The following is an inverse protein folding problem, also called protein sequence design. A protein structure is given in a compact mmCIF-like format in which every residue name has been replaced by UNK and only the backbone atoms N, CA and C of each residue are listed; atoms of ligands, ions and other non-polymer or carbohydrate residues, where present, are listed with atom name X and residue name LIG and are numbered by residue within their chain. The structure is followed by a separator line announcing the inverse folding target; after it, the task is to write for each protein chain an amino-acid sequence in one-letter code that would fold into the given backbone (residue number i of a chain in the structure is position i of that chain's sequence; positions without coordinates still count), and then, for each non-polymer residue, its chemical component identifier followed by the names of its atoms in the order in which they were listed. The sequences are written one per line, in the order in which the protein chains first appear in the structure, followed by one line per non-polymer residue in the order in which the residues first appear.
data_IF_959969571736
#
_entry.id   IF_959969571736
#
_cell.length_a   1.000
_cell.length_b   1.000
_cell.length_c   1.000
_cell.angle_alpha   90.00
_cell.angle_beta   90.00
_cell.angle_gamma   90.00
#
_symmetry.space_group_name_H-M   'P 1'
#
loop_
_entity.id
_entity.type
_entity.pdbx_description
1 polymer ?
#
# COMPACT_ATOMS: atom_id res chain seq x y z
N UNK A 1 -25.07 3.01 -5.69
CA UNK A 1 -23.70 2.67 -4.92
C UNK A 1 -24.03 2.33 -3.21
N UNK A 2 -23.27 0.95 -3.49
CA UNK A 2 -23.71 0.31 -2.00
C UNK A 2 -23.64 1.06 -0.37
N UNK A 3 -24.45 1.20 0.23
CA UNK A 3 -24.19 1.73 1.39
C UNK A 3 -23.10 1.15 2.22
N UNK A 4 -22.21 1.85 2.86
CA UNK A 4 -21.00 1.73 3.67
C UNK A 4 -21.17 2.25 4.82
N UNK A 5 -21.52 1.82 6.16
CA UNK A 5 -21.30 2.33 7.69
C UNK A 5 -20.11 1.70 8.44
N UNK A 6 -19.51 2.95 8.69
CA UNK A 6 -18.13 2.58 9.28
C UNK A 6 -18.62 2.44 10.88
N UNK A 7 -18.28 1.18 11.58
CA UNK A 7 -18.37 1.02 12.87
C UNK A 7 -17.39 1.15 13.33
N UNK A 8 -16.21 1.83 13.32
CA UNK A 8 -15.59 2.93 14.20
C UNK A 8 -15.89 3.72 15.47
N UNK A 9 -14.95 4.41 16.17
CA UNK A 9 -15.27 4.72 17.27
C UNK A 9 -15.36 4.44 19.04
N UNK A 10 -16.06 4.42 19.64
CA UNK A 10 -16.62 4.21 20.73
C UNK A 10 -17.06 2.63 20.81
N UNK A 11 -16.38 1.79 21.56
CA UNK A 11 -16.79 0.72 22.46
C UNK A 11 -16.94 0.22 23.67
N UNK A 12 -17.79 -0.26 23.81
CA UNK A 12 -17.88 -0.83 25.59
C UNK A 12 -16.64 -2.35 25.49
N UNK A 13 -15.88 -2.16 26.15
CA UNK A 13 -15.27 -3.43 26.78
C UNK A 13 -15.49 -3.82 28.32
N UNK A 14 -16.02 -5.41 28.04
CA UNK A 14 -15.95 -6.15 28.89
C UNK A 14 -14.50 -7.43 29.39
N UNK A 15 -14.00 -7.56 30.16
CA UNK A 15 -13.52 -9.06 30.32
C UNK A 15 -13.93 -10.29 30.72
N UNK A 16 -13.88 -11.23 29.94
CA UNK A 16 -14.35 -12.45 30.59
C UNK A 16 -13.21 -13.21 31.01
N UNK A 17 -13.90 -13.07 32.91
CA UNK A 17 -12.75 -14.45 33.64
C UNK A 17 -13.76 -15.71 33.11
N UNK A 18 -12.78 -16.67 32.57
CA UNK A 18 -13.50 -17.74 32.65
C UNK A 18 -12.96 -18.70 34.06
N UNK A 19 -14.19 -19.35 34.71
CA UNK A 19 -13.69 -19.91 35.57
C UNK A 19 -12.99 -21.39 34.89
N UNK A 20 -12.20 -21.72 36.07
CA UNK A 20 -11.51 -22.84 36.18
C UNK A 20 -12.16 -24.49 35.60
N UNK A 21 -13.94 -24.15 36.01
CA UNK A 21 -14.42 -25.42 36.16
C UNK A 21 -15.05 -25.69 34.76
N UNK A 22 -14.84 -24.59 34.24
CA UNK A 22 -15.23 -25.09 32.43
C UNK A 22 -14.04 -25.24 31.70
N UNK A 23 -13.04 -25.36 31.82
CA UNK A 23 -11.77 -25.49 30.93
C UNK A 23 -12.23 -26.93 31.12
N UNK A 24 -12.58 -27.86 32.03
CA UNK A 24 -12.43 -29.27 32.10
C UNK A 24 -13.19 -30.50 30.87
N UNK A 25 -14.07 -29.16 30.33
CA UNK A 25 -15.08 -29.75 29.88
C UNK A 25 -14.57 -29.72 27.91
N UNK A 26 -13.30 -29.77 27.63
CA UNK A 26 -12.33 -29.68 26.64
C UNK A 26 -11.81 -30.82 26.86
N UNK A 27 -12.09 -31.59 26.29
CA UNK A 27 -10.67 -33.00 26.54
C UNK A 27 -10.18 -32.94 25.07
N UNK A 28 -8.51 -33.07 25.50
CA UNK A 28 -7.52 -33.37 24.88
C UNK A 28 -6.90 -32.28 23.87
N UNK A 29 -6.47 -31.32 23.54
CA UNK A 29 -5.31 -30.46 23.22
C UNK A 29 -4.80 -29.63 24.77
N UNK A 30 -3.23 -29.55 24.29
CA UNK A 30 -2.61 -28.75 25.04
C UNK A 30 -3.13 -27.73 25.29
N UNK A 31 -2.78 -27.17 26.55
CA UNK A 31 -3.05 -25.94 27.88
C UNK A 31 -2.98 -24.60 27.16
N UNK A 32 -3.70 -24.29 26.24
CA UNK A 32 -4.29 -22.99 25.88
C UNK A 32 -4.75 -22.38 27.30
N UNK A 33 -4.28 -21.54 27.41
CA UNK A 33 -4.23 -20.68 28.53
C UNK A 33 -5.81 -19.44 28.24
N UNK A 34 -6.98 -20.47 28.11
CA UNK A 34 -8.45 -19.22 28.19
C UNK A 34 -8.04 -18.06 28.74
N UNK A 35 -7.12 -17.91 29.43
CA UNK A 35 -7.27 -17.10 30.89
C UNK A 35 -7.34 -15.38 30.54
N UNK A 36 -7.67 -14.82 28.78
CA UNK A 36 -7.68 -13.38 28.93
C UNK A 36 -8.84 -13.34 27.57
N UNK A 37 -9.89 -12.85 27.59
CA UNK A 37 -10.57 -13.06 26.35
C UNK A 37 -11.21 -11.54 26.58
N UNK A 38 -10.84 -10.60 25.32
CA UNK A 38 -11.84 -9.44 25.71
C UNK A 38 -13.34 -9.22 24.67
N UNK A 39 -14.38 -8.76 25.50
CA UNK A 39 -15.30 -8.67 24.87
C UNK A 39 -15.74 -7.09 24.58
N UNK A 40 -15.54 -7.02 23.17
CA UNK A 40 -16.02 -5.72 22.73
C UNK A 40 -17.53 -5.31 22.09
N UNK A 41 -18.35 -4.57 22.22
CA UNK A 41 -19.96 -4.19 22.30
C UNK A 41 -19.64 -3.31 21.83
N UNK A 42 -21.00 -2.92 20.68
CA UNK A 42 -21.11 -1.77 20.05
C UNK A 42 -22.61 -1.48 19.22
N UNK A 43 -23.55 -0.28 19.86
CA UNK A 43 -24.73 -0.25 19.07
C UNK A 43 -24.18 0.65 18.13
N UNK A 44 -25.55 0.34 16.90
CA UNK A 44 -25.48 1.04 15.91
C UNK A 44 -27.04 0.67 15.21
N UNK A 45 -27.28 1.35 14.24
CA UNK A 45 -28.28 1.99 13.44
C UNK A 45 -28.18 1.64 12.05
N UNK A 46 -28.98 1.24 11.27
CA UNK A 46 -28.52 1.80 9.45
C UNK A 46 -29.33 3.13 9.71
N UNK A 47 -28.45 3.96 8.52
CA UNK A 47 -28.80 5.32 7.57
C UNK A 47 -30.17 4.59 6.88
N UNK A 48 -30.51 5.84 5.88
CA UNK A 48 -31.77 5.02 4.79
C UNK A 48 -31.33 3.86 3.40
N UNK A 49 -29.97 4.38 3.26
CA UNK A 49 -29.30 3.38 2.27
C UNK A 49 -29.24 1.86 2.99
N UNK A 50 -28.41 2.00 3.62
CA UNK A 50 -28.47 0.33 4.39
C UNK A 50 -29.62 0.04 4.67
N UNK A 51 -30.86 0.48 5.24
CA UNK A 51 -32.27 0.22 5.75
C UNK A 51 -32.97 -0.31 4.35
N UNK A 52 -32.68 0.35 3.14
CA UNK A 52 -33.46 0.31 2.17
C UNK A 52 -32.42 -1.23 1.28
N UNK A 53 -31.05 -1.34 1.52
CA UNK A 53 -30.54 -2.35 0.84
C UNK A 53 -30.89 -3.95 1.87
N UNK A 54 -31.19 -3.80 3.29
CA UNK A 54 -31.75 -4.74 4.27
C UNK A 54 -32.92 -5.26 3.54
N UNK A 55 -33.81 -4.04 3.50
CA UNK A 55 -35.52 -4.39 2.71
C UNK A 55 -35.23 -4.67 1.56
N UNK A 56 -34.66 -4.83 0.74
CA UNK A 56 -34.51 -5.62 -0.69
C UNK A 56 -33.59 -6.99 -0.45
N UNK A 57 -33.16 -7.53 0.43
CA UNK A 57 -32.91 -8.65 0.43
C UNK A 57 -31.32 -8.65 0.46
N UNK A 58 -30.62 -7.58 -0.05
CA UNK A 58 -29.09 -7.59 -0.28
C UNK A 58 -28.32 -8.30 0.89
N UNK A 59 -27.14 -8.62 0.65
CA UNK A 59 -25.91 -9.37 1.38
C UNK A 59 -25.85 -8.35 1.54
N UNK A 60 -25.63 -8.48 3.33
CA UNK A 60 -24.58 -7.40 4.53
C UNK A 60 -23.43 -8.43 4.71
N UNK A 61 -22.43 -7.54 4.72
CA UNK A 61 -21.13 -8.07 4.13
C UNK A 61 -20.64 -7.46 5.96
N UNK A 62 -20.35 -7.77 6.91
CA UNK A 62 -19.65 -7.12 8.37
C UNK A 62 -17.70 -7.32 7.90
N UNK A 63 -17.04 -6.46 8.22
CA UNK A 63 -15.53 -6.18 7.59
C UNK A 63 -15.30 -5.58 8.69
N UNK A 64 -13.93 -6.81 9.90
CA UNK A 64 -13.34 -6.18 10.40
C UNK A 64 -11.70 -6.23 9.23
N UNK A 65 -10.91 -4.79 9.47
CA UNK A 65 -10.07 -4.65 8.86
C UNK A 65 -8.79 -4.74 9.43
N UNK A 66 -8.59 -5.21 10.90
CA UNK A 66 -7.59 -5.89 11.48
C UNK A 66 -7.96 -6.08 13.02
N UNK A 67 -7.41 -7.14 13.43
CA UNK A 67 -7.71 -7.36 15.21
C UNK A 67 -6.57 -8.19 15.87
N UNK A 68 -6.19 -7.57 17.24
CA UNK A 68 -5.42 -8.90 17.40
C UNK A 68 -6.17 -10.14 17.95
N UNK A 69 -5.25 -11.24 17.60
CA UNK A 69 -5.48 -13.09 18.23
C UNK A 69 -7.10 -13.60 17.50
N UNK A 70 -7.91 -14.45 17.55
CA UNK A 70 -8.85 -15.10 17.12
C UNK A 70 -9.86 -14.29 17.21
N UNK A 71 -10.64 -14.08 16.34
CA UNK A 71 -11.98 -12.99 17.00
C UNK A 71 -13.07 -13.70 16.09
N UNK A 72 -14.02 -13.94 17.16
CA UNK A 72 -15.37 -14.07 16.97
C UNK A 72 -16.45 -13.19 16.91
N UNK A 73 -17.69 -13.05 15.81
CA UNK A 73 -18.35 -11.94 15.85
C UNK A 73 -19.72 -12.55 15.99
N UNK A 74 -20.52 -11.50 17.29
CA UNK A 74 -22.27 -12.25 16.95
C UNK A 74 -22.99 -10.26 16.63
N UNK A 75 -24.00 -10.95 15.78
CA UNK A 75 -24.56 -9.43 15.78
C UNK A 75 -26.16 -9.98 16.37
N UNK A 76 -26.75 -9.25 17.26
CA UNK A 76 -28.18 -9.30 18.48
C UNK A 76 -28.02 -11.19 18.61
N UNK A 77 -26.65 -11.16 19.28
CA UNK A 77 -26.50 -12.70 19.86
C UNK A 77 -26.31 -13.53 18.74
N UNK A 78 -26.57 -13.47 17.45
CA UNK A 78 -26.68 -14.27 16.54
C UNK A 78 -24.92 -14.88 15.82
N UNK A 79 -24.20 -16.14 15.95
CA UNK A 79 -23.43 -15.61 15.34
C UNK A 79 -22.96 -15.92 13.76
N UNK A 80 -22.03 -14.61 13.62
CA UNK A 80 -21.73 -14.18 12.23
C UNK A 80 -20.37 -14.80 11.82
N UNK A 81 -19.48 -14.94 12.29
CA UNK A 81 -18.21 -15.16 11.90
C UNK A 81 -17.05 -15.38 13.20
N UNK A 82 -16.00 -16.27 12.91
CA UNK A 82 -14.71 -16.83 13.15
C UNK A 82 -13.77 -15.99 12.34
N UNK A 83 -12.72 -15.56 12.75
CA UNK A 83 -11.28 -15.30 11.46
C UNK A 83 -10.66 -15.85 12.34
N UNK A 84 -8.98 -16.36 12.53
CA UNK A 84 -7.99 -17.06 13.56
C UNK A 84 -6.94 -15.64 13.01
N UNK A 85 -6.42 -15.06 11.74
CA UNK A 85 -5.77 -14.14 12.03
C UNK A 85 -6.18 -12.63 11.17
N UNK A 86 -5.78 -11.47 12.20
CA UNK A 86 -6.55 -10.25 11.99
C UNK A 86 -5.22 -9.57 11.23
N UNK A 87 -4.49 -9.53 10.45
CA UNK A 87 -3.98 -8.52 9.76
C UNK A 87 -4.41 -8.63 8.51
N UNK A 88 -5.20 -9.78 7.94
CA UNK A 88 -6.01 -9.47 6.54
C UNK A 88 -7.32 -9.36 6.67
N UNK A 89 -7.99 -8.23 6.32
CA UNK A 89 -9.47 -8.10 6.65
C UNK A 89 -10.30 -9.21 6.69
N UNK A 90 -11.01 -9.50 7.62
CA UNK A 90 -11.96 -10.64 7.57
C UNK A 90 -13.21 -9.98 7.39
N UNK A 91 -13.93 -10.88 6.66
CA UNK A 91 -15.31 -10.74 6.23
C UNK A 91 -16.23 -11.42 6.07
N UNK A 92 -17.39 -11.30 6.91
CA UNK A 92 -18.31 -12.27 7.39
C UNK A 92 -20.23 -11.64 6.91
N UNK A 93 -20.52 -12.44 6.42
CA UNK A 93 -22.25 -12.59 5.52
C UNK A 93 -23.09 -12.55 7.10
N UNK A 94 -23.14 -10.99 7.81
CA UNK A 94 -24.47 -11.04 8.42
C UNK A 94 -25.68 -10.75 8.36
N UNK A 95 -26.18 -10.61 6.54
CA UNK A 95 -27.55 -10.84 6.18
C UNK A 95 -28.65 -11.41 7.02
N UNK A 96 -28.46 -12.27 7.71
CA UNK A 96 -29.48 -13.65 8.06
C UNK A 96 -29.63 -13.18 9.40
N UNK A 97 -28.25 -12.32 10.38
CA UNK A 97 -28.59 -11.30 11.96
C UNK A 97 -28.99 -10.16 11.40
N UNK A 98 -29.92 -9.26 10.60
CA UNK A 98 -29.84 -7.65 9.92
C UNK A 98 -31.17 -7.46 10.00
N UNK A 99 -31.80 -7.21 10.99
CA UNK A 99 -33.32 -6.31 10.70
C UNK A 99 -33.29 -4.92 10.10
N UNK A 100 -34.39 -4.41 9.59
CA UNK A 100 -33.88 -2.49 8.77
C UNK A 100 -34.96 -1.57 10.13
N UNK A 101 -35.40 -2.02 11.03
CA UNK A 101 -35.73 -1.02 11.88
C UNK A 101 -35.75 -1.19 13.47
N UNK A 102 -34.28 -1.94 13.81
CA UNK A 102 -34.08 -1.98 15.31
C UNK A 102 -32.52 -1.39 15.39
N UNK A 103 -32.40 -1.21 16.62
CA UNK A 103 -31.33 -0.77 17.10
C UNK A 103 -30.13 -2.12 17.11
N UNK A 104 -29.41 -2.46 16.07
CA UNK A 104 -28.48 -3.74 16.33
C UNK A 104 -27.09 -3.40 17.33
N UNK A 105 -26.68 -4.80 18.07
CA UNK A 105 -25.74 -5.03 18.75
C UNK A 105 -24.14 -5.63 18.11
N UNK A 106 -23.06 -5.53 17.77
CA UNK A 106 -22.35 -5.65 16.91
C UNK A 106 -21.37 -6.30 18.45
N UNK A 107 -21.38 -7.56 18.72
CA UNK A 107 -20.35 -8.01 19.84
C UNK A 107 -19.46 -8.88 19.37
N UNK A 108 -18.09 -8.38 20.20
CA UNK A 108 -17.01 -9.25 19.28
C UNK A 108 -16.15 -9.94 20.64
N UNK A 109 -15.96 -11.31 20.08
CA UNK A 109 -15.10 -11.76 21.53
C UNK A 109 -13.44 -11.60 20.69
N UNK A 110 -12.83 -10.79 21.32
CA UNK A 110 -10.80 -11.39 20.95
C UNK A 110 -10.47 -11.98 22.08
N UNK A 111 -9.50 -13.29 21.55
CA UNK A 111 -8.33 -14.07 22.45
C UNK A 111 -7.31 -13.33 22.43
N UNK A 112 -6.66 -13.74 23.51
CA UNK A 112 -5.74 -12.79 23.62
C UNK A 112 -4.46 -13.71 22.82
N UNK A 113 -3.70 -13.11 22.18
CA UNK A 113 -2.63 -13.29 21.48
C UNK A 113 -1.25 -12.68 22.13
N UNK A 114 -0.37 -13.79 22.30
CA UNK A 114 1.12 -13.40 22.81
C UNK A 114 1.81 -12.53 22.34
N UNK A 115 1.44 -12.22 21.39
CA UNK A 115 2.46 -11.51 19.94
C UNK A 115 2.53 -10.06 20.04
N UNK A 116 1.03 -9.69 19.97
CA UNK A 116 0.35 -8.32 20.08
C UNK A 116 -0.29 -7.55 21.09
N UNK A 117 -0.30 -6.02 20.93
CA UNK A 117 -1.64 -5.32 21.76
C UNK A 117 -3.13 -6.05 21.74
N UNK A 118 -3.50 -5.95 22.59
CA UNK A 118 -5.01 -6.53 22.45
C UNK A 118 -6.32 -5.28 21.95
N UNK A 119 -6.80 -5.97 20.72
CA UNK A 119 -7.98 -4.62 20.22
C UNK A 119 -8.39 -4.82 18.42
N UNK A 120 -8.69 -4.32 18.56
CA UNK A 120 -9.71 -3.96 17.09
C UNK A 120 -8.97 -2.51 16.71
N UNK A 121 -7.92 -2.62 15.69
CA UNK A 121 -6.27 -1.66 15.14
C UNK A 121 -6.63 -1.23 13.96
N UNK A 122 -7.81 -1.43 13.08
CA UNK A 122 -8.21 -1.32 11.90
C UNK A 122 -9.48 -1.01 11.67
N UNK A 123 -10.09 -0.27 10.93
CA UNK A 123 -11.59 -0.15 10.28
C UNK A 123 -12.39 -1.51 10.76
N UNK A 124 -13.50 -1.02 11.53
CA UNK A 124 -14.71 -2.03 11.02
C UNK A 124 -15.94 -1.89 10.32
N UNK A 125 -16.52 -2.22 9.51
CA UNK A 125 -17.32 -1.46 8.23
C UNK A 125 -18.31 -2.54 8.34
N UNK A 126 -19.53 -2.47 7.89
CA UNK A 126 -20.92 -2.43 7.18
C UNK A 126 -21.25 -2.37 5.76
N UNK A 127 -21.28 -2.88 4.88
CA UNK A 127 -21.26 -3.04 3.30
C UNK A 127 -22.42 -3.49 2.95
N UNK A 128 -23.38 -2.64 2.37
CA UNK A 128 -24.76 -3.46 1.06
C UNK A 128 -24.05 -4.01 0.40
N UNK A 129 -24.07 -5.00 -0.87
CA UNK A 129 -23.73 -5.44 -1.60
C UNK A 129 -25.18 -6.09 -2.29
N UNK A 130 -25.34 -5.52 -3.49
CA UNK A 130 -26.53 -6.10 -4.31
C UNK A 130 -26.22 -7.52 -4.69
N UNK A 131 -27.52 -8.39 -5.19
CA UNK A 131 -27.33 -9.70 -5.46
C UNK A 131 -26.12 -9.96 -6.78
N UNK A 132 -26.08 -8.99 -7.62
CA UNK A 132 -25.56 -8.98 -9.07
C UNK A 132 -24.35 -7.64 -8.35
N UNK A 133 -23.06 -7.90 -8.29
CA UNK A 133 -22.11 -7.17 -7.28
C UNK A 133 -20.79 -8.20 -8.22
N UNK A 134 -19.49 -6.88 -8.56
CA UNK A 134 -18.19 -7.23 -8.35
C UNK A 134 -17.86 -7.79 -7.29
N UNK A 135 -17.04 -9.16 -7.77
CA UNK A 135 -16.60 -9.99 -6.40
C UNK A 135 -14.77 -9.32 -6.38
N UNK A 136 -14.20 -9.63 -7.46
CA UNK A 136 -12.83 -9.34 -8.19
C UNK A 136 -12.25 -8.49 -9.15
N UNK A 137 -11.23 -7.72 -8.98
CA UNK A 137 -10.66 -7.48 -10.21
C UNK A 137 -9.31 -7.87 -10.43
N UNK A 138 -9.16 -8.62 -11.36
CA UNK A 138 -7.40 -8.96 -11.61
C UNK A 138 -7.27 -8.14 -12.93
N UNK A 139 -6.40 -6.75 -12.53
CA UNK A 139 -5.84 -5.85 -13.69
C UNK A 139 -4.00 -6.44 -13.92
N UNK A 140 -3.63 -6.63 -15.04
CA UNK A 140 -2.37 -6.84 -15.56
C UNK A 140 -1.96 -5.89 -16.03
N UNK A 141 -1.24 -4.82 -15.53
CA UNK A 141 -0.90 -3.44 -16.81
C UNK A 141 0.72 -3.64 -16.70
N UNK A 142 0.92 -3.89 -17.91
CA UNK A 142 2.60 -3.78 -18.44
C UNK A 142 2.89 -2.77 -19.34
N UNK A 143 3.83 -1.94 -19.31
CA UNK A 143 4.65 -1.39 -20.15
C UNK A 143 5.61 -1.78 -20.60
N UNK A 144 5.58 -1.65 -22.25
CA UNK A 144 7.14 -2.01 -22.94
C UNK A 144 8.20 -1.04 -23.13
N UNK A 145 7.78 -0.50 -22.76
CA UNK A 145 8.75 1.50 -22.74
C UNK A 145 8.42 2.18 -23.83
N UNK A 146 7.52 2.15 -24.52
CA UNK A 146 6.57 2.69 -25.29
C UNK A 146 5.15 2.80 -25.31
N UNK A 147 4.40 1.52 -24.89
CA UNK A 147 3.14 1.79 -24.51
C UNK A 147 2.98 0.70 -23.78
N UNK A 148 1.76 1.00 -22.88
CA UNK A 148 1.01 0.44 -21.96
C UNK A 148 0.39 -0.46 -22.54
N UNK A 149 -0.26 -1.63 -21.82
CA UNK A 149 -0.87 -3.28 -22.05
C UNK A 149 -1.72 -3.08 -20.79
N UNK A 150 -2.62 -3.31 -21.02
CA UNK A 150 -3.59 -3.90 -19.82
C UNK A 150 -4.54 -4.98 -20.06
N UNK A 151 -4.48 -6.15 -19.52
CA UNK A 151 -5.20 -7.50 -19.57
C UNK A 151 -6.31 -7.36 -17.92
N UNK A 152 -7.36 -7.09 -18.14
CA UNK A 152 -8.45 -7.52 -17.03
C UNK A 152 -9.30 -8.57 -17.26
N UNK A 153 -9.43 -9.44 -15.89
CA UNK A 153 -10.62 -10.13 -15.32
C UNK A 153 -11.43 -9.65 -14.68
N UNK A 154 -12.65 -9.87 -14.23
CA UNK A 154 -13.93 -9.54 -13.68
C UNK A 154 -14.24 -10.59 -13.11
N UNK A 155 -14.20 -10.81 -11.57
CA UNK A 155 -14.47 -11.99 -10.80
C UNK A 155 -16.86 -11.26 -10.86
N UNK A 156 -17.57 -11.55 -10.70
CA UNK A 156 -18.54 -10.98 -10.55
C UNK A 156 -19.32 -12.23 -9.84
N UNK A 157 -20.64 -11.48 -8.91
CA UNK A 157 -21.74 -12.76 -8.68
C UNK A 157 -23.27 -11.99 -9.68
N UNK A 158 -23.50 -12.91 -10.22
CA UNK A 158 -25.04 -12.12 -11.26
C UNK A 158 -24.26 -11.33 -11.90
N UNK A 159 -25.51 -10.33 -13.03
CA UNK A 159 -25.46 -9.53 -13.71
C UNK A 159 -25.04 -10.10 -15.72
N UNK A 160 -25.39 -9.08 -16.56
CA UNK A 160 -25.11 -9.85 -18.07
C UNK A 160 -24.02 -9.24 -18.86
N UNK A 161 -23.53 -7.69 -18.12
CA UNK A 161 -22.60 -7.08 -19.05
C UNK A 161 -21.93 -6.36 -17.99
N UNK A 162 -20.36 -6.42 -18.36
CA UNK A 162 -18.95 -5.57 -18.11
C UNK A 162 -18.93 -4.45 -18.41
N UNK A 163 -19.18 -3.04 -18.05
CA UNK A 163 -18.03 -1.87 -18.85
C UNK A 163 -16.90 -1.93 -18.44
N UNK A 164 -16.03 -1.70 -18.60
CA UNK A 164 -14.68 -0.93 -18.43
C UNK A 164 -13.74 -0.05 -18.92
N UNK A 165 -13.72 0.75 -18.18
CA UNK A 165 -13.29 2.39 -18.46
C UNK A 165 -11.52 2.39 -17.75
N UNK A 166 -10.96 2.89 -18.59
CA UNK A 166 -9.40 3.45 -18.45
C UNK A 166 -9.28 5.41 -18.50
N UNK A 167 -9.31 5.57 -17.56
CA UNK A 167 -9.28 6.95 -17.58
C UNK A 167 -7.80 7.87 -17.19
N UNK A 168 -7.44 8.99 -17.84
CA UNK A 168 -6.33 9.91 -17.06
C UNK A 168 -7.01 11.05 -16.35
N UNK A 169 -7.61 10.44 -14.76
CA UNK A 169 -7.75 12.06 -14.25
C UNK A 169 -7.68 13.28 -14.75
N UNK A 170 -5.91 13.51 -14.63
CA UNK A 170 -5.30 14.82 -14.61
C UNK A 170 -6.08 15.79 -15.89
N UNK A 171 -6.11 14.67 -17.40
CA UNK A 171 -6.25 15.26 -18.71
C UNK A 171 -7.52 14.98 -19.07
N UNK A 172 -8.63 14.52 -17.58
CA UNK A 172 -9.72 14.58 -18.02
C UNK A 172 -10.26 13.53 -19.40
N UNK A 173 -9.22 12.74 -19.71
CA UNK A 173 -9.42 11.72 -20.63
C UNK A 173 -9.50 10.23 -20.82
N UNK A 174 -10.52 10.16 -21.45
CA UNK A 174 -11.05 8.54 -21.59
C UNK A 174 -9.63 7.65 -22.62
N UNK A 175 -8.49 6.90 -21.74
CA UNK A 175 -7.83 6.19 -22.89
C UNK A 175 -7.94 4.73 -23.31
N UNK A 176 -8.96 4.27 -23.05
CA UNK A 176 -9.70 2.95 -23.25
C UNK A 176 -11.19 2.73 -22.72
N UNK A 177 -12.03 1.93 -23.37
CA UNK A 177 -13.17 1.64 -22.71
C UNK A 177 -13.48 0.00 -23.47
N UNK A 178 -14.27 -0.72 -22.71
CA UNK A 178 -14.88 -2.06 -23.38
C UNK A 178 -15.82 -2.65 -22.18
N UNK A 179 -17.04 -3.16 -23.54
CA UNK A 179 -17.65 -3.93 -23.21
C UNK A 179 -17.81 -5.55 -23.67
N UNK A 180 -18.35 -6.17 -22.57
CA UNK A 180 -17.97 -8.26 -22.68
C UNK A 180 -19.13 -8.10 -21.35
N UNK A 181 -19.22 -9.61 -21.75
CA UNK A 181 -19.50 -10.59 -20.11
C UNK A 181 -19.00 -10.90 -19.23
N UNK A 182 -19.13 -10.50 -18.21
CA UNK A 182 -18.73 -11.16 -17.18
C UNK A 182 -17.80 -12.36 -17.08
N UNK A 183 -17.68 -13.02 -17.96
CA UNK A 183 -16.37 -14.12 -18.21
C UNK A 183 -15.07 -14.09 -19.30
N UNK A 184 -15.38 -12.81 -19.83
CA UNK A 184 -14.55 -11.81 -20.60
C UNK A 184 -12.93 -11.88 -20.14
N UNK A 185 -12.21 -11.75 -21.16
CA UNK A 185 -11.02 -11.28 -20.79
C UNK A 185 -11.09 -9.87 -21.74
N UNK A 186 -10.80 -8.63 -21.08
CA UNK A 186 -10.67 -7.88 -21.77
C UNK A 186 -8.67 -7.12 -21.55
N UNK A 187 -8.58 -7.15 -22.84
CA UNK A 187 -7.89 -6.75 -23.36
C UNK A 187 -7.52 -5.37 -23.57
N UNK A 188 -6.84 -4.62 -23.87
CA UNK A 188 -6.10 -2.91 -23.92
C UNK A 188 -4.46 -3.36 -24.43
N UNK A 189 -4.14 -2.77 -25.64
CA UNK A 189 -2.68 -2.41 -26.21
C UNK A 189 -2.33 -1.35 -26.94
N UNK A 190 -1.41 -0.46 -26.74
CA UNK A 190 -0.66 0.01 -27.61
C UNK A 190 -1.58 1.19 -26.71
N UNK A 191 -1.71 1.60 -25.26
CA UNK A 191 -1.82 2.37 -24.48
C UNK A 191 -1.55 3.67 -24.49
N UNK A 192 -1.67 5.03 -24.63
CA UNK A 192 -0.89 6.27 -24.41
C UNK A 192 -0.46 6.71 -23.28
N UNK A 193 -0.04 5.84 -22.61
CA UNK A 193 0.08 6.04 -20.87
C UNK A 193 1.98 6.23 -20.48
N UNK A 194 2.30 6.99 -19.73
CA UNK A 194 3.25 6.75 -18.82
C UNK A 194 3.39 5.65 -17.71
N UNK A 195 5.00 5.19 -18.33
CA UNK A 195 5.06 4.04 -16.97
C UNK A 195 5.42 4.89 -15.56
N UNK A 196 4.95 3.85 -14.51
CA UNK A 196 4.75 3.84 -13.36
C UNK A 196 6.15 3.58 -12.36
N UNK A 197 6.92 4.38 -11.81
CA UNK A 197 8.20 4.23 -11.18
C UNK A 197 8.12 4.68 -9.90
N UNK A 198 8.90 4.70 -8.90
CA UNK A 198 8.85 5.52 -7.54
C UNK A 198 9.35 6.61 -7.62
N UNK A 199 9.93 6.94 -9.05
CA UNK A 199 10.73 8.46 -9.36
C UNK A 199 9.23 9.47 -10.28
N UNK A 200 8.42 8.81 -11.07
CA UNK A 200 7.16 9.29 -11.04
C UNK A 200 6.16 8.30 -11.62
N UNK A 201 5.43 8.60 -10.11
CA UNK A 201 4.36 7.62 -10.30
C UNK A 201 3.14 7.90 -10.69
N UNK A 202 2.96 7.51 -12.12
CA UNK A 202 1.75 8.02 -13.27
C UNK A 202 0.74 7.01 -12.78
N UNK A 203 -0.33 7.29 -12.74
CA UNK A 203 -1.58 6.21 -11.88
C UNK A 203 -2.71 7.03 -13.19
N UNK A 204 -3.65 6.16 -13.18
CA UNK A 204 -4.80 6.23 -14.08
C UNK A 204 -5.66 5.18 -13.63
N UNK A 205 -7.11 5.62 -13.45
CA UNK A 205 -8.39 5.31 -13.08
C UNK A 205 -8.49 4.28 -13.81
N UNK A 206 -8.56 2.97 -13.10
CA UNK A 206 -10.22 1.77 -13.87
C UNK A 206 -11.43 1.86 -12.83
N UNK A 207 -12.62 1.90 -14.30
CA UNK A 207 -13.31 2.03 -13.63
C UNK A 207 -13.97 0.77 -13.74
N UNK A 208 -14.88 0.14 -13.53
CA UNK A 208 -15.04 -1.03 -13.56
C UNK A 208 -16.99 -1.17 -12.84
N UNK A 209 -17.56 -1.31 -14.34
CA UNK A 209 -19.23 -1.12 -14.04
C UNK A 209 -19.80 -2.41 -14.49
N UNK A 210 -21.08 -3.08 -13.32
CA UNK A 210 -21.57 -4.36 -13.51
C UNK A 210 -23.21 -3.92 -14.05
N UNK A 211 -23.55 -4.56 -14.90
CA UNK A 211 -25.11 -4.10 -15.26
C UNK A 211 -26.28 -5.61 -15.37
N UNK A 212 -26.87 -5.30 -15.59
CA UNK A 212 -28.30 -6.01 -15.87
C UNK A 212 -29.26 -5.20 -16.76
N UNK A 213 -30.51 -5.79 -16.74
CA UNK A 213 -31.47 -5.18 -17.84
C UNK A 213 -32.29 -4.19 -17.31
N UNK A 214 -31.76 -4.00 -16.28
CA UNK A 214 -32.13 -2.86 -15.43
C UNK A 214 -31.38 -1.50 -15.04
N UNK A 215 -30.50 -1.92 -15.25
CA UNK A 215 -29.00 -0.80 -15.35
C UNK A 215 -28.04 -1.30 -14.45
N UNK A 216 -27.28 -0.26 -13.42
CA UNK A 216 -25.99 -0.22 -13.04
C UNK A 216 -26.59 -1.16 -11.93
N UNK A 217 -25.70 -1.88 -11.54
CA UNK A 217 -25.97 -2.74 -10.30
C UNK A 217 -24.65 -2.48 -9.61
N UNK A 218 -23.23 -2.37 -9.44
CA UNK A 218 -22.51 -1.96 -8.72
C UNK A 218 -21.19 -1.64 -9.49
N UNK A 219 -20.18 -0.73 -9.34
CA UNK A 219 -19.33 0.02 -9.68
C UNK A 219 -17.90 0.49 -9.06
N UNK A 220 -16.90 -0.81 -9.16
CA UNK A 220 -15.71 -0.65 -8.71
C UNK A 220 -14.52 0.36 -8.95
N UNK A 221 -13.70 0.80 -8.60
CA UNK A 221 -13.05 1.71 -9.33
C UNK A 221 -11.50 1.57 -8.60
N UNK A 222 -10.44 1.60 -9.68
CA UNK A 222 -9.15 0.95 -8.35
C UNK A 222 -7.80 2.22 -9.71
N UNK A 223 -6.75 2.11 -9.13
CA UNK A 223 -5.95 3.11 -9.48
C UNK A 223 -5.17 1.86 -9.79
N UNK A 224 -4.14 2.57 -11.56
CA UNK A 224 -3.45 1.24 -12.06
C UNK A 224 -2.05 2.29 -12.27
N UNK A 225 -1.04 1.55 -12.17
CA UNK A 225 0.49 2.18 -12.72
C UNK A 225 0.51 1.12 -14.29
N UNK A 226 0.84 1.78 -14.78
CA UNK A 226 1.39 0.77 -16.29
C UNK A 226 3.01 0.22 -15.64
N UNK A 227 3.51 -0.76 -15.56
CA UNK A 227 4.96 -1.26 -15.37
C UNK A 227 5.12 -2.23 -15.71
N UNK A 228 6.23 -2.66 -16.55
CA UNK A 228 7.15 -4.36 -16.33
C UNK A 228 8.10 -4.66 -14.94
N UNK A 229 7.92 -5.49 -14.28
CA UNK A 229 8.52 -5.39 -13.56
C UNK A 229 9.40 -7.40 -13.68
N UNK A 230 10.62 -7.71 -13.39
CA UNK A 230 11.22 -8.75 -13.75
C UNK A 230 11.78 -9.15 -13.00
N UNK A 231 12.35 -10.74 -12.17
CA UNK A 231 12.97 -11.18 -11.54
C UNK A 231 14.28 -11.54 -11.78
N UNK A 232 15.78 -11.30 -11.72
CA UNK A 232 16.96 -12.17 -12.08
C UNK A 232 17.33 -12.29 -10.89
N UNK A 233 18.62 -12.97 -11.42
CA UNK A 233 19.78 -13.19 -10.57
C UNK A 233 20.53 -13.17 -10.16
N UNK A 234 20.67 -11.51 -10.27
CA UNK A 234 20.94 -9.85 -10.55
C UNK A 234 20.09 -8.88 -9.21
N UNK A 235 18.91 -8.99 -9.62
CA UNK A 235 18.02 -8.46 -8.26
C UNK A 235 16.81 -8.30 -9.62
N UNK A 236 16.56 -7.19 -9.13
CA UNK A 236 14.81 -6.21 -9.83
C UNK A 236 15.19 -5.90 -10.89
N UNK A 237 14.17 -5.80 -12.16
CA UNK A 237 14.49 -4.82 -12.96
C UNK A 237 12.92 -4.43 -13.26
N UNK A 238 13.06 -2.74 -13.72
CA UNK A 238 11.76 -2.35 -13.79
C UNK A 238 12.13 -1.58 -15.09
N UNK A 239 11.09 -2.22 -15.90
CA UNK A 239 10.95 -1.47 -17.92
C UNK A 239 12.50 -2.16 -18.37
N UNK A 240 12.97 -3.27 -17.98
CA UNK A 240 14.38 -3.91 -18.26
C UNK A 240 15.25 -2.98 -17.62
N UNK A 241 15.51 -1.90 -16.87
CA UNK A 241 16.70 -1.07 -16.35
C UNK A 241 16.69 -1.52 -14.54
N UNK A 242 17.72 -2.40 -14.15
CA UNK A 242 18.29 -2.77 -12.79
C UNK A 242 17.70 -1.59 -11.78
N UNK A 243 16.89 -2.04 -10.84
CA UNK A 243 16.81 -1.09 -9.99
C UNK A 243 17.92 -1.25 -8.88
N UNK A 244 18.27 0.16 -8.10
CA UNK A 244 18.89 -0.03 -6.95
C UNK A 244 17.65 0.68 -5.46
N UNK A 245 18.00 -0.73 -5.18
CA UNK A 245 16.73 -0.28 -3.74
C UNK A 245 17.67 0.50 -2.81
N UNK A 246 16.97 1.31 -2.26
CA UNK A 246 17.30 1.90 -1.19
C UNK A 246 16.27 2.70 -0.26
N UNK A 247 16.62 1.43 0.66
CA UNK A 247 15.42 0.51 1.83
C UNK A 247 15.54 0.40 2.80
N UNK A 248 14.26 0.52 3.62
CA UNK A 248 14.31 0.79 5.23
C UNK A 248 12.76 -0.72 5.47
N UNK A 249 13.21 -0.81 6.37
CA UNK A 249 12.03 -1.79 7.22
C UNK A 249 11.23 -1.34 7.93
N UNK A 250 10.29 -1.73 7.71
CA UNK A 250 8.79 -0.80 8.50
C UNK A 250 7.89 -1.67 9.25
N UNK A 251 7.80 -1.75 10.15
CA UNK A 251 6.61 -2.48 11.27
C UNK A 251 5.42 -1.98 10.88
N UNK A 252 4.29 -2.68 11.31
CA UNK A 252 2.78 -2.22 11.20
C UNK A 252 2.66 -1.88 12.11
N UNK A 253 3.33 -0.74 13.41
CA UNK A 253 3.25 -1.18 14.81
C UNK A 253 4.24 0.17 15.32
N UNK A 254 3.29 1.05 15.92
CA UNK A 254 3.51 2.43 16.46
C UNK A 254 3.89 2.80 17.73
N UNK A 255 4.99 2.87 18.28
CA UNK A 255 5.42 3.25 20.11
C UNK A 255 4.81 3.68 20.60
N UNK A 256 3.00 4.14 20.19
CA UNK A 256 2.40 5.11 20.82
C UNK A 256 0.96 4.64 20.70
N UNK A 257 0.52 3.96 19.47
CA UNK A 257 -0.72 3.52 19.18
C UNK A 257 -0.27 1.93 18.80
N UNK A 258 0.52 1.56 19.18
CA UNK A 258 0.69 -0.17 18.72
C UNK A 258 0.24 -0.39 17.38
N UNK A 259 -0.51 -1.39 17.01
CA UNK A 259 -1.04 -1.58 15.70
C UNK A 259 -1.76 -0.85 15.18
N UNK A 260 -2.43 0.08 15.59
CA UNK A 260 -3.58 1.22 15.41
C UNK A 260 -2.93 2.45 14.60
N UNK A 261 -2.07 2.15 13.62
CA UNK A 261 -1.27 3.13 12.98
C UNK A 261 -2.29 3.96 11.67
N UNK A 262 -2.69 5.15 12.07
CA UNK A 262 -3.39 5.88 11.39
C UNK A 262 -2.88 6.97 9.92
N UNK A 263 -3.47 7.53 9.42
CA UNK A 263 -3.17 7.72 7.89
C UNK A 263 -1.99 9.13 8.21
N UNK A 264 -2.38 9.78 9.14
CA UNK A 264 -1.41 10.59 9.09
C UNK A 264 0.19 10.34 9.57
N UNK A 265 0.10 9.48 10.34
CA UNK A 265 1.81 8.19 10.76
C UNK A 265 1.90 7.86 9.54
N UNK A 266 1.14 7.32 8.54
CA UNK A 266 1.25 6.86 7.36
C UNK A 266 2.21 7.73 6.64
N UNK A 267 1.33 8.70 6.62
CA UNK A 267 1.98 9.92 5.40
C UNK A 267 3.41 10.48 5.61
N UNK A 268 3.24 10.55 7.27
CA UNK A 268 4.82 11.22 7.80
C UNK A 268 5.83 10.03 7.94
N UNK A 269 5.53 8.92 7.56
CA UNK A 269 6.29 7.68 7.14
C UNK A 269 6.82 7.93 5.55
N UNK A 270 5.80 7.61 4.65
CA UNK A 270 5.96 7.96 3.43
C UNK A 270 6.74 9.33 2.95
N UNK A 271 6.35 10.44 3.72
CA UNK A 271 7.12 11.95 3.66
C UNK A 271 8.61 11.61 3.76
N UNK A 272 8.78 10.98 5.15
CA UNK A 272 9.84 10.90 5.46
C UNK A 272 11.21 10.16 4.58
N UNK A 273 10.46 9.03 3.69
CA UNK A 273 11.31 8.02 2.98
C UNK A 273 11.47 9.19 1.57
N UNK A 274 10.93 9.82 1.14
CA UNK A 274 10.79 10.44 -0.33
C UNK A 274 12.37 11.72 0.07
N UNK A 275 11.89 12.61 1.26
CA UNK A 275 12.50 14.01 2.06
C UNK A 275 14.30 13.04 1.87
N UNK A 276 14.90 11.63 2.26
CA UNK A 276 16.06 10.74 2.81
C UNK A 276 16.17 10.16 1.44
N UNK A 277 15.56 10.38 0.41
CA UNK A 277 15.83 9.72 -0.75
C UNK A 277 15.57 8.01 -0.58
N UNK A 278 14.96 7.60 0.21
CA UNK A 278 14.64 6.22 0.35
C UNK A 278 13.58 5.88 -0.64
N UNK A 279 13.91 5.13 -1.62
CA UNK A 279 12.83 4.11 -2.44
C UNK A 279 11.90 3.07 -2.13
N UNK A 280 12.11 2.51 -1.35
CA UNK A 280 11.73 1.24 -1.18
C UNK A 280 11.39 1.08 0.23
N UNK A 281 10.43 0.36 0.78
CA UNK A 281 9.94 0.42 1.86
C UNK A 281 9.66 -1.39 2.07
N UNK A 282 10.36 -2.03 2.65
CA UNK A 282 10.11 -3.65 3.48
C UNK A 282 9.24 -3.45 4.37
N UNK A 283 8.11 -3.93 4.21
CA UNK A 283 6.79 -4.65 4.90
C UNK A 283 7.06 -5.70 5.94
N UNK A 284 7.49 -5.78 7.35
CA UNK A 284 7.75 -6.59 7.86
C UNK A 284 6.97 -6.94 9.16
N UNK A 285 6.64 -8.23 8.86
CA UNK A 285 5.84 -9.38 10.57
C UNK A 285 4.07 -9.12 10.12
N UNK A 286 4.10 -8.74 8.88
CA UNK A 286 2.37 -8.85 8.71
C UNK A 286 2.59 -8.00 7.21
N UNK A 287 1.15 -8.51 6.84
CA UNK A 287 0.55 -7.89 5.18
C UNK A 287 0.54 -6.58 5.64
N UNK A 288 0.50 -5.20 5.00
CA UNK A 288 0.78 -4.07 4.62
C UNK A 288 -0.49 -3.30 4.77
N UNK A 289 -0.90 -1.98 5.49
CA UNK A 289 -1.80 -1.22 5.70
C UNK A 289 -2.60 -0.96 4.34
N UNK A 290 -3.78 -1.58 3.80
CA UNK A 290 -4.13 -1.31 2.62
C UNK A 290 -3.68 0.50 2.03
N UNK A 291 -4.50 1.14 2.88
CA UNK A 291 -4.06 2.71 2.74
C UNK A 291 -2.84 3.20 2.79
N UNK A 292 -1.94 2.34 2.85
CA UNK A 292 -0.19 2.69 2.89
C UNK A 292 0.43 2.42 1.90
N UNK A 293 -0.04 0.84 1.36
CA UNK A 293 0.25 0.78 -0.18
C UNK A 293 -0.56 1.70 -1.18
N UNK A 294 -1.64 1.92 -1.26
CA UNK A 294 -2.41 3.21 -2.13
C UNK A 294 -1.26 4.80 -1.44
N UNK A 295 -0.86 4.97 -0.77
CA UNK A 295 0.01 6.41 -0.64
C UNK A 295 1.60 5.88 -1.40
N UNK A 296 2.24 4.66 -1.00
CA UNK A 296 3.00 4.01 -1.93
C UNK A 296 2.92 4.34 -3.00
N UNK A 297 1.89 3.85 -4.08
CA UNK A 297 1.22 4.01 -5.54
C UNK A 297 1.16 5.44 -5.86
N UNK A 298 0.72 6.58 -4.85
CA UNK A 298 0.22 7.72 -5.31
C UNK A 298 2.02 8.95 -4.85
N UNK A 299 2.93 8.38 -3.90
CA UNK A 299 3.71 8.96 -3.42
C UNK A 299 5.45 8.84 -4.29
N UNK A 300 4.97 7.61 -4.66
CA UNK A 300 6.04 6.71 -5.29
C UNK A 300 6.75 6.08 -4.40
N UNK A 301 6.73 5.38 -4.46
CA UNK A 301 7.77 3.91 -3.16
C UNK A 301 7.63 2.69 -3.85
N UNK A 302 8.54 2.08 -3.75
CA UNK A 302 8.44 0.67 -4.03
C UNK A 302 8.65 -0.43 -2.87
N UNK A 303 7.46 -1.49 -2.72
CA UNK A 303 7.11 -1.71 -1.59
C UNK A 303 7.72 -3.19 -1.94
N UNK A 304 7.86 -4.09 -0.74
CA UNK A 304 8.12 -5.36 -0.96
C UNK A 304 7.25 -5.76 0.46
N UNK A 305 6.31 -6.43 0.28
CA UNK A 305 5.03 -7.05 1.25
C UNK A 305 5.30 -8.40 1.43
N UNK A 306 4.94 -8.10 2.64
CA UNK A 306 4.95 -9.35 3.48
C UNK A 306 3.11 -10.12 3.44
N UNK A 307 3.86 -11.63 2.54
CA UNK A 307 2.60 -12.53 2.71
C UNK A 307 2.34 -12.97 3.61
N UNK A 308 3.13 -13.35 4.88
CA UNK A 308 2.67 -14.62 5.82
C UNK A 308 3.12 -13.27 6.57
N UNK A 309 1.75 -13.91 7.77
CA UNK A 309 2.17 -13.00 9.40
C UNK A 309 2.81 -14.40 9.77
N UNK A 310 3.24 -13.73 11.40
CA UNK A 310 4.58 -14.98 12.37
C UNK A 310 3.38 -15.19 13.11
N UNK A 311 2.29 -15.54 12.54
CA UNK A 311 1.55 -15.99 13.47
C UNK A 311 1.07 -17.29 13.26
N UNK A 312 0.95 -17.69 14.57
CA UNK A 312 0.71 -19.26 15.62
C UNK A 312 0.17 -20.30 14.40
N UNK A 313 0.06 -21.30 15.11
CA UNK A 313 0.21 -22.57 14.54
C UNK A 313 -1.29 -22.79 14.50
N UNK A 314 -2.16 -23.30 13.57
CA UNK A 314 -3.46 -23.10 13.33
C UNK A 314 -4.95 -22.21 12.70
N UNK A 315 -3.18 -21.44 11.91
CA UNK A 315 -4.53 -20.49 10.52
C UNK A 315 -3.77 -21.31 9.34
N UNK A 316 -4.74 -21.59 8.03
CA UNK A 316 -4.16 -22.17 7.34
C UNK A 316 -3.95 -21.07 6.07
N UNK A 317 -1.90 -21.10 6.62
CA UNK A 317 -1.05 -20.22 5.57
C UNK A 317 -1.44 -20.14 4.13
N UNK A 318 -2.07 -21.26 3.46
CA UNK A 318 -2.28 -20.60 2.00
C UNK A 318 -3.46 -19.50 2.07
N UNK A 319 -4.58 -19.83 2.88
CA UNK A 319 -5.71 -18.84 2.48
C UNK A 319 -5.22 -17.81 2.73
N UNK A 320 -4.06 -17.12 3.98
CA UNK A 320 -3.65 -15.92 4.60
C UNK A 320 -3.01 -15.62 3.19
N UNK A 321 -1.83 -16.32 2.47
CA UNK A 321 -1.14 -15.83 1.64
C UNK A 321 -1.96 -15.33 0.15
N UNK A 322 -2.84 -16.07 0.10
CA UNK A 322 -4.04 -15.73 -0.93
C UNK A 322 -4.97 -14.64 -1.15
N UNK A 323 -5.13 -14.36 0.19
CA UNK A 323 -6.17 -13.52 0.71
C UNK A 323 -5.17 -12.47 0.52
N UNK A 324 -3.89 -12.02 1.02
CA UNK A 324 -3.06 -10.65 1.11
C UNK A 324 -2.48 -10.52 -0.56
N UNK A 325 -2.18 -11.08 -0.91
CA UNK A 325 -1.92 -11.26 -2.54
C UNK A 325 -3.54 -10.75 -3.76
N UNK A 326 -4.14 -11.19 -3.78
CA UNK A 326 -5.77 -10.77 -4.46
C UNK A 326 -6.12 -9.65 -3.66
N UNK A 327 -5.80 -9.11 -2.55
CA UNK A 327 -5.94 -7.46 -1.85
C UNK A 327 -4.83 -6.85 -2.31
N UNK A 328 -3.40 -7.29 -2.42
CA UNK A 328 -2.37 -6.30 -2.64
C UNK A 328 -2.05 -6.60 -4.16
N UNK A 329 -1.87 -7.40 -5.10
CA UNK A 329 -1.52 -7.61 -6.12
C UNK A 329 -1.90 -6.05 -7.49
N UNK A 330 -3.25 -5.48 -6.97
CA UNK A 330 -3.27 -4.52 -7.68
C UNK A 330 -2.22 -2.97 -7.71
N UNK A 331 -1.67 -3.22 -7.01
CA UNK A 331 -1.16 -1.73 -6.60
C UNK A 331 0.61 -1.73 -7.55
N UNK A 332 0.46 -0.86 -7.96
CA UNK A 332 1.98 -0.81 -9.08
C UNK A 332 3.23 -0.53 -7.71
N UNK A 333 2.97 -0.17 -6.58
CA UNK A 333 4.25 0.02 -5.77
C UNK A 333 4.93 -1.05 -5.19
N UNK A 334 4.00 -2.33 -5.31
CA UNK A 334 4.27 -3.89 -4.79
C UNK A 334 5.22 -4.14 -5.72
N UNK A 335 6.41 -4.39 -5.55
CA UNK A 335 7.46 -4.96 -6.70
C UNK A 335 7.90 -6.76 -6.36
N UNK A 336 7.91 -6.83 -5.05
CA UNK A 336 7.90 -8.20 -4.86
C UNK A 336 6.87 -8.72 -3.53
N UNK A 337 6.98 -10.21 -3.39
CA UNK A 337 6.48 -10.17 -2.19
C UNK A 337 7.50 -10.96 -0.85
N UNK A 338 7.61 -10.57 0.08
CA UNK A 338 8.48 -11.39 1.40
C UNK A 338 7.43 -12.63 1.95
N UNK A 339 8.22 -13.29 1.63
CA UNK A 339 7.37 -14.44 2.29
C UNK A 339 8.23 -15.86 3.20
N UNK A 340 8.02 -16.37 4.11
CA UNK A 340 9.06 -17.14 4.44
C UNK A 340 9.36 -18.51 3.38
N UNK A 341 10.76 -19.36 4.23
CA UNK A 341 11.90 -19.96 2.93
C UNK A 341 10.77 -21.41 2.35
N UNK A 342 9.68 -21.29 2.59
CA UNK A 342 8.79 -23.06 2.38
C UNK A 342 8.64 -22.67 1.21
N UNK A 343 9.05 -24.22 0.33
CA UNK A 343 8.71 -23.81 -1.11
C UNK A 343 7.33 -24.09 -1.55
N UNK A 344 6.42 -24.18 -0.16
CA UNK A 344 4.85 -24.45 -0.98
C UNK A 344 4.18 -23.16 -1.01
N UNK A 345 4.86 -22.19 -0.03
CA UNK A 345 4.42 -20.70 0.30
C UNK A 345 4.72 -19.98 -1.32
N UNK A 346 6.06 -20.32 -1.51
CA UNK A 346 6.75 -19.85 -2.85
C UNK A 346 5.71 -20.45 -4.16
N UNK A 347 5.04 -21.19 -4.12
CA UNK A 347 4.46 -21.96 -5.16
C UNK A 347 3.31 -21.52 -5.63
N UNK A 348 2.30 -21.08 -4.13
CA UNK A 348 1.50 -20.46 -4.04
C UNK A 348 1.26 -19.14 -4.73
N UNK A 349 1.90 -18.62 -4.32
CA UNK A 349 2.32 -17.56 -4.08
C UNK A 349 2.68 -16.80 -5.97
N UNK A 350 3.54 -17.89 -6.72
CA UNK A 350 3.55 -17.69 -7.52
C UNK A 350 2.58 -18.06 -8.93
N UNK A 351 1.65 -18.93 -8.19
CA UNK A 351 0.07 -19.07 -8.95
C UNK A 351 -0.86 -18.35 -9.07
N UNK A 352 -0.84 -17.08 -8.24
CA UNK A 352 -1.64 -16.18 -7.74
C UNK A 352 -0.81 -15.20 -8.37
N UNK A 353 -0.14 -14.54 -8.39
CA UNK A 353 1.01 -12.95 -8.84
C UNK A 353 2.02 -13.71 -9.44
N UNK A 354 2.27 -13.99 -10.76
CA UNK A 354 3.45 -14.46 -11.71
C UNK A 354 4.44 -13.38 -11.91
N UNK A 355 3.72 -12.32 -11.91
CA UNK A 355 4.33 -10.82 -12.42
C UNK A 355 5.31 -10.33 -11.37
N UNK A 356 5.04 -10.91 -9.67
CA UNK A 356 6.18 -10.44 -8.82
C UNK A 356 7.40 -11.22 -9.02
N UNK A 357 8.34 -10.88 -8.14
CA UNK A 357 9.76 -11.35 -7.54
C UNK A 357 9.21 -12.21 -6.15
N UNK A 358 9.74 -13.02 -5.40
CA UNK A 358 9.91 -13.31 -4.56
C UNK A 358 10.70 -12.95 -3.86
N UNK A 359 10.87 -12.56 -2.26
CA UNK A 359 11.94 -11.83 -1.82
C UNK A 359 12.14 -12.16 -0.63
N UNK A 360 13.24 -12.85 -0.49
CA UNK A 360 14.06 -13.67 0.62
C UNK A 360 14.68 -12.82 1.45
N UNK A 361 14.49 -11.73 2.68
CA UNK A 361 15.30 -11.14 3.61
C UNK A 361 16.14 -10.04 3.22
N UNK A 362 16.26 -8.83 2.38
CA UNK A 362 16.97 -8.03 2.49
C UNK A 362 16.88 -7.61 4.46
N UNK A 363 18.00 -6.95 4.42
CA UNK A 363 18.28 -6.52 5.91
C UNK A 363 18.85 -5.42 5.72
N UNK A 364 17.51 -4.21 5.59
CA UNK A 364 17.45 -2.87 5.66
C UNK A 364 17.07 -2.27 7.06
N UNK A 365 17.85 -1.30 7.24
CA UNK A 365 17.64 -0.44 8.65
C UNK A 365 16.26 -0.37 8.96
N UNK A 366 15.83 -0.42 9.96
CA UNK A 366 14.55 -0.07 10.62
C UNK A 366 14.50 1.31 10.66
N UNK A 367 13.23 1.89 9.97
CA UNK A 367 12.74 3.06 9.63
C UNK A 367 12.20 3.61 10.64
N UNK A 368 12.27 3.32 12.52
CA UNK A 368 11.95 3.97 13.39
C UNK A 368 13.12 4.18 14.12
N UNK A 369 14.23 3.44 13.94
CA UNK A 369 15.81 3.43 14.39
C UNK A 369 16.37 4.73 13.56
N UNK A 370 16.46 4.51 12.06
CA UNK A 370 17.18 5.53 11.50
C UNK A 370 16.49 7.20 11.41
N UNK A 371 15.32 7.39 11.67
CA UNK A 371 14.73 8.41 12.17
C UNK A 371 15.43 9.39 12.73
N UNK A 372 16.21 8.38 13.93
CA UNK A 372 16.74 9.52 14.77
C UNK A 372 18.63 9.63 14.38
N UNK A 373 19.11 9.65 12.96
CA UNK A 373 20.19 8.87 12.99
C UNK A 373 19.97 9.92 11.20
N UNK A 374 21.66 9.74 11.00
CA UNK A 374 21.59 10.44 9.79
C UNK A 374 21.21 9.77 8.49
N UNK A 375 20.36 9.08 7.94
CA UNK A 375 20.45 8.59 6.87
C UNK A 375 19.67 9.51 6.23
N UNK A 376 20.76 9.22 4.88
CA UNK A 376 20.04 9.96 3.82
C UNK A 376 20.72 9.39 2.58
N UNK A 377 19.85 9.38 1.70
CA UNK A 377 20.33 8.47 -0.15
C UNK A 377 20.22 9.37 -1.03
N UNK A 378 21.55 10.00 -0.99
CA UNK A 378 21.27 10.98 -2.26
C UNK A 378 21.00 10.69 -3.37
N UNK A 379 19.88 11.11 -3.95
CA UNK A 379 19.96 11.31 -5.53
C UNK A 379 21.08 11.64 -6.40
N UNK A 380 21.53 12.68 -6.36
CA UNK A 380 22.34 13.29 -7.03
C UNK A 380 23.41 13.42 -5.90
N UNK A 381 24.86 13.04 -6.53
CA UNK A 381 26.15 13.69 -5.89
C UNK A 381 27.02 14.78 -7.20
N UNK A 382 27.56 15.48 -5.99
CA UNK A 382 28.58 16.54 -6.52
C UNK A 382 30.10 16.33 -6.13
N UNK A 383 30.79 16.53 -7.01
CA UNK A 383 32.11 16.73 -6.53
C UNK A 383 32.53 18.36 -7.27
N UNK A 384 34.07 18.10 -6.79
CA UNK A 384 34.66 18.98 -7.41
C UNK A 384 35.28 19.52 -8.80
N UNK A 385 35.33 19.78 -9.25
CA UNK A 385 36.03 20.02 -10.58
C UNK A 385 36.53 21.69 -10.80
N UNK A 386 38.08 21.84 -11.83
CA UNK A 386 38.87 22.69 -11.69
C UNK A 386 38.39 23.73 -12.21
N UNK A 387 36.88 24.47 -12.88
CA UNK A 387 36.46 24.97 -12.99
C UNK A 387 34.44 25.05 -13.32
N UNK A 388 34.48 24.18 -12.25
CA UNK A 388 32.61 23.85 -11.85
C UNK A 388 32.27 22.98 -11.21
N UNK A 389 31.55 21.97 -11.49
CA UNK A 389 30.81 20.61 -10.41
C UNK A 389 30.68 19.70 -11.87
N UNK A 390 31.32 18.52 -11.05
CA UNK A 390 30.72 17.12 -11.30
C UNK A 390 29.57 16.53 -10.84
N UNK A 391 28.52 16.42 -11.90
CA UNK A 391 27.46 16.03 -11.17
C UNK A 391 26.79 14.67 -11.86
N UNK A 392 26.55 13.34 -10.47
CA UNK A 392 26.23 12.46 -10.58
C UNK A 392 24.81 12.27 -10.81
N UNK A 393 24.29 11.64 -11.63
CA UNK A 393 22.92 11.37 -11.12
C UNK A 393 22.78 9.81 -10.38
N UNK A 394 21.72 9.86 -9.65
CA UNK A 394 21.57 8.13 -9.23
C UNK A 394 20.43 7.87 -9.44
N UNK A 395 19.23 8.89 -9.91
CA UNK A 395 17.89 8.19 -10.47
C UNK A 395 18.52 7.16 -11.77
N UNK A 396 17.03 6.43 -11.72
CA UNK A 396 17.24 4.99 -12.21
C UNK A 396 15.91 5.62 -13.35
N UNK A 397 15.49 6.46 -13.77
CA UNK A 397 14.39 6.86 -14.63
C UNK A 397 14.13 8.53 -14.68
N UNK A 398 14.93 9.39 -14.60
CA UNK A 398 14.33 10.94 -14.46
C UNK A 398 15.98 11.55 -14.67
N UNK A 399 15.81 12.42 -15.69
CA UNK A 399 17.09 13.17 -15.15
C UNK A 399 17.33 14.63 -14.25
N UNK A 400 17.85 14.94 -14.48
CA UNK A 400 18.42 15.92 -13.43
C UNK A 400 17.82 17.73 -14.27
N UNK A 401 17.16 17.56 -15.46
CA UNK A 401 16.59 18.74 -15.70
C UNK A 401 16.00 19.41 -14.81
N UNK A 402 14.89 18.85 -13.86
CA UNK A 402 13.69 19.43 -12.79
C UNK A 402 14.67 19.66 -11.75
N UNK A 403 15.90 19.80 -11.94
CA UNK A 403 16.73 20.52 -10.82
C UNK A 403 17.44 21.80 -10.65
N UNK A 404 17.45 22.59 -9.80
CA UNK A 404 18.12 23.41 -9.38
C UNK A 404 19.50 23.19 -8.88
N UNK A 405 20.55 23.38 -9.17
CA UNK A 405 21.97 23.79 -8.52
C UNK A 405 22.63 24.95 -7.80
N UNK A 406 22.44 25.02 -6.82
CA UNK A 406 22.68 26.47 -6.20
C UNK A 406 24.12 26.05 -5.68
N UNK A 407 24.90 26.85 -6.22
CA UNK A 407 26.41 27.16 -6.46
C UNK A 407 25.97 28.50 -5.16
N UNK A 408 27.09 28.54 -3.87
CA UNK A 408 27.81 28.88 -3.15
C UNK A 408 28.93 29.19 -2.49
N UNK A 409 29.53 30.54 -2.35
CA UNK A 409 31.02 30.61 -1.51
C UNK A 409 30.86 30.91 -0.24
N UNK A 410 31.05 30.50 0.73
CA UNK A 410 31.28 30.85 2.21
C UNK A 410 32.25 30.89 3.06
N UNK A 411 32.33 32.50 3.38
CA UNK A 411 33.34 32.99 4.37
C UNK A 411 33.10 32.91 5.87
N UNK A 412 33.69 32.61 6.56
CA UNK A 412 33.67 33.02 8.15
C UNK A 412 32.23 32.69 8.69
N UNK A 413 31.38 31.33 7.81
CA UNK A 413 29.91 31.01 7.79
C UNK A 413 28.76 32.19 7.46
N UNK A 414 29.35 33.39 6.23
CA UNK A 414 28.05 33.89 5.64
C UNK A 414 28.12 34.03 4.41
N UNK A 415 27.00 33.40 3.44
CA UNK A 415 27.40 33.11 2.03
C UNK A 415 27.92 34.48 1.45
N UNK A 416 28.71 34.66 0.54
CA UNK A 416 29.93 35.66 0.47
C UNK A 416 29.42 36.06 -1.51
N UNK A 417 28.88 34.79 -1.73
CA UNK A 417 28.65 34.72 -3.49
C UNK A 417 27.34 33.65 -3.48
N UNK A 418 26.37 33.67 -4.85
CA UNK A 418 25.01 32.51 -4.60
C UNK A 418 25.02 32.98 -6.63
N UNK A 419 25.09 31.75 -7.22
CA UNK A 419 24.96 31.25 -8.38
C UNK A 419 23.94 30.01 -8.88
N UNK A 420 22.78 30.18 -9.12
CA UNK A 420 21.93 29.13 -9.52
C UNK A 420 21.97 28.83 -10.98
N UNK A 421 22.11 27.27 -11.19
CA UNK A 421 21.98 26.72 -12.55
C UNK A 421 20.78 25.24 -12.80
N UNK A 422 21.03 25.24 -14.05
CA UNK A 422 20.08 24.05 -14.15
C UNK A 422 21.60 23.12 -15.09
N UNK A 423 21.52 21.95 -14.68
CA UNK A 423 21.94 20.68 -15.54
C UNK A 423 20.77 19.73 -16.16
N UNK A 424 21.02 19.13 -17.35
CA UNK A 424 20.04 18.03 -17.54
C UNK A 424 21.48 16.91 -17.74
N UNK A 425 21.58 15.62 -16.61
CA UNK A 425 22.02 14.85 -16.61
C UNK A 425 21.45 13.29 -16.68
N UNK A 426 21.70 13.08 -17.83
CA UNK A 426 20.36 11.67 -18.21
C UNK A 426 20.63 10.55 -17.00
N UNK A 427 19.58 9.37 -16.62
CA UNK A 427 19.64 8.74 -15.58
C UNK A 427 20.90 7.74 -15.62
N UNK A 428 21.69 7.60 -14.29
CA UNK A 428 22.85 7.29 -14.60
C UNK A 428 24.56 7.55 -15.02
N UNK A 429 23.72 8.69 -15.42
CA UNK A 429 25.02 9.32 -16.25
C UNK A 429 25.84 10.45 -15.02
N UNK A 430 26.80 11.20 -15.79
CA UNK A 430 27.69 12.11 -14.74
C UNK A 430 27.40 13.04 -16.40
N UNK A 431 27.15 14.51 -15.43
CA UNK A 431 27.59 15.67 -16.47
C UNK A 431 28.49 16.81 -15.38
N UNK A 432 28.83 17.69 -16.35
CA UNK A 432 29.50 18.78 -15.98
C UNK A 432 28.87 20.32 -15.70
N UNK A 433 28.54 20.69 -14.75
CA UNK A 433 27.99 22.28 -14.33
C UNK A 433 29.22 23.33 -14.49
N UNK A 434 29.35 23.86 -15.61
CA UNK A 434 30.18 24.81 -15.30
C UNK A 434 29.76 26.12 -14.22
N UNK A 435 30.82 26.21 -13.21
CA UNK A 435 30.32 27.38 -12.30
C UNK A 435 31.69 28.47 -12.36
N UNK A 436 30.70 29.97 -12.66
CA UNK A 436 32.13 30.93 -12.29
C UNK A 436 32.34 31.43 -10.58
N UNK A 437 33.00 30.24 -10.50
CA UNK A 437 33.60 30.49 -8.88
C UNK A 437 34.51 31.70 -8.75
N UNK A 438 33.91 32.88 -7.72
CA UNK A 438 34.70 33.94 -7.59
C UNK A 438 35.97 33.69 -6.96
N UNK A 439 37.33 34.52 -6.52
CA UNK A 439 37.98 33.95 -5.54
C UNK A 439 37.99 33.51 -4.31
N UNK A 440 38.82 32.73 -3.63
CA UNK A 440 38.65 31.90 -2.60
C UNK A 440 37.77 32.04 -1.21
N UNK A 441 37.35 30.79 -0.97
CA UNK A 441 36.09 30.63 0.02
C UNK A 441 35.52 29.31 -0.58
N UNK A 442 35.33 28.66 1.03
CA UNK A 442 34.79 27.44 1.54
C UNK A 442 33.76 27.15 0.12
N UNK A 443 33.43 26.40 -1.05
CA UNK A 443 32.53 26.15 -1.80
C UNK A 443 31.38 25.06 -1.46
N UNK A 444 30.03 25.45 -1.85
CA UNK A 444 29.31 24.55 -1.56
C UNK A 444 28.11 24.46 -2.60
N UNK A 445 27.41 23.11 -3.02
CA UNK A 445 26.84 23.04 -3.65
C UNK A 445 25.19 22.75 -3.37
N UNK A 446 24.14 23.43 -3.15
CA UNK A 446 23.06 22.82 -3.12
C UNK A 446 21.75 22.26 -3.90
N UNK A 447 21.39 20.98 -3.60
CA UNK A 447 21.02 20.35 -5.23
C UNK A 447 19.12 20.19 -4.34
N UNK A 448 18.30 21.20 -5.38
CA UNK A 448 17.42 21.37 -4.86
C UNK A 448 16.05 21.10 -6.01
N UNK A 449 14.98 20.77 -5.44
CA UNK A 449 13.60 20.92 -6.42
C UNK A 449 13.04 22.15 -7.53
N UNK A 450 13.02 22.12 -8.13
CA UNK A 450 12.93 23.68 -8.80
C UNK A 450 11.51 23.82 -9.00
N UNK A 451 10.40 22.67 -8.86
CA UNK A 451 8.69 22.88 -8.25
C UNK A 451 8.87 21.70 -6.95
N UNK A 452 7.51 22.33 -6.14
CA UNK A 452 6.58 21.41 -5.46
C UNK A 452 5.74 20.50 -5.87
N UNK A 453 6.52 19.43 -4.71
CA UNK A 453 5.98 17.82 -4.79
C UNK A 453 4.67 17.31 -4.09
N UNK A 454 4.24 16.25 -3.93
CA UNK A 454 3.26 15.87 -3.00
C UNK A 454 4.12 16.13 -1.69
N UNK A 455 5.48 15.62 -1.23
CA UNK A 455 6.08 15.53 -0.14
C UNK A 455 7.03 16.11 0.26
N UNK A 456 7.51 17.79 -0.80
CA UNK A 456 8.35 18.78 -0.70
C UNK A 456 7.96 19.71 -1.35
N UNK A 457 7.84 21.22 -1.05
CA UNK A 457 8.25 22.37 -1.64
C UNK A 457 9.15 22.57 -2.14
N UNK A 458 8.74 23.22 -3.41
CA UNK A 458 10.23 24.06 -4.74
C UNK A 458 11.01 24.34 -3.69
N UNK A 459 12.37 24.61 -3.83
CA UNK A 459 13.46 24.75 -3.05
C UNK A 459 13.68 24.14 -1.90
N UNK A 460 13.26 22.64 -1.57
CA UNK A 460 14.21 21.92 -1.15
C UNK A 460 15.03 21.14 -1.33
N UNK A 461 16.48 20.98 -0.39
CA UNK A 461 17.14 20.17 -0.63
C UNK A 461 17.46 18.88 -0.46
N UNK A 462 17.63 17.82 -1.83
CA UNK A 462 17.86 17.01 -1.95
C UNK A 462 19.20 15.95 -1.83
N UNK A 463 20.47 17.43 -1.72
CA UNK A 463 21.51 16.78 -2.19
C UNK A 463 22.31 17.90 -1.27
N UNK A 464 23.36 17.79 -0.67
CA UNK A 464 24.33 18.40 -0.61
C UNK A 464 26.10 18.25 -0.97
N UNK A 465 26.68 19.22 -0.88
CA UNK A 465 27.89 18.58 -1.37
C UNK A 465 28.61 20.07 -1.59
N UNK A 466 29.96 19.57 -0.43
CA UNK A 466 30.95 20.44 -0.05
C UNK A 466 32.10 20.32 -0.67
N UNK A 467 33.01 21.42 -1.31
CA UNK A 467 33.67 21.14 -2.54
C UNK A 467 34.64 22.36 -1.75
N UNK A 468 35.41 21.54 -0.81
CA UNK A 468 36.87 22.07 0.01
C UNK A 468 37.81 21.04 -1.26
N UNK A 469 38.83 21.89 -1.82
CA UNK A 469 39.72 21.80 -2.41
C UNK A 469 41.04 21.29 -1.41
#
# INVERSE_FOLDING_TARGET
VPGILELDGTWMRGEVQTREEDASRFDDTESCDLARASILRREFIFDAPLKEAVERGWMMTLTFGGFSGPLYAWVDGTFVGFCADGFIPAAFDATHALQPTHTHTLAVLLMDSPVCCHGLFREVSLEARPPAHIVDLVPVASHDGRAGALTLRVETRGGVEVHATLVNEAEQAELWSAFGAPDDVFEARGLKVLPWSAEEPALYRLIVTLRDEEGIKDTVSLDLGFRSIEATSQGVTLGGKALILRGVTRNECDGRTGLAVNLPEMLDDIVWCKRHGVNTVVIADAPGHARFLELADEYGLYIIDCTSALYGPGVARDEAIEAAIRRDRAHPSVIAWAMGDEEDEVRAARSLDPTRAEYSQACFPDLRKVRGEELHYAPVTVAPSYSGVMVRNHMTFTSTADLEFLCRVVNEGRVTWEYSASLDVAPGETGFLSVPWPSPGLREVSVRLSYSTGWAPAGFEIAHGDLSM
#
